data_IF_200791879925
#
_entry.id   IF_200791879925
#
_cell.length_a   1.000
_cell.length_b   1.000
_cell.length_c   1.000
_cell.angle_alpha   90.00
_cell.angle_beta   90.00
_cell.angle_gamma   90.00
#
_symmetry.space_group_name_H-M   'P 1'
#
loop_
_entity.id
_entity.type
_entity.pdbx_description
1 polymer ?
#
# COMPACT_ATOMS: atom_id res chain seq x y z
N UNK A 1 22.13 39.75 -21.77
CA UNK A 1 20.54 38.85 -21.94
C UNK A 1 20.90 37.60 -21.36
N UNK A 2 20.16 37.72 -20.53
CA UNK A 2 20.42 36.27 -18.90
C UNK A 2 19.87 34.75 -19.58
N UNK A 3 20.11 33.90 -19.51
CA UNK A 3 19.54 32.72 -20.23
C UNK A 3 18.72 32.84 -19.80
N UNK A 4 16.80 32.57 -19.94
CA UNK A 4 15.66 32.17 -19.25
C UNK A 4 15.88 30.81 -19.26
N UNK A 5 15.89 30.63 -17.88
CA UNK A 5 16.03 28.81 -17.86
C UNK A 5 14.73 28.30 -17.59
N UNK A 6 14.68 27.41 -18.64
CA UNK A 6 13.38 26.67 -19.08
C UNK A 6 13.37 25.53 -18.12
N UNK A 7 12.96 25.20 -17.22
CA UNK A 7 12.58 24.42 -15.96
C UNK A 7 11.55 23.55 -16.56
N UNK A 8 11.95 22.23 -17.49
CA UNK A 8 11.73 21.40 -17.75
C UNK A 8 11.12 20.23 -16.00
N UNK A 9 9.82 20.81 -15.98
CA UNK A 9 8.94 19.45 -14.99
C UNK A 9 9.21 18.46 -15.47
N UNK A 10 9.84 17.60 -15.49
CA UNK A 10 9.93 15.47 -15.62
C UNK A 10 8.67 15.33 -14.97
N UNK A 11 7.27 15.42 -15.32
CA UNK A 11 6.30 14.22 -14.66
C UNK A 11 6.87 12.74 -14.56
N UNK A 12 6.82 12.65 -13.48
CA UNK A 12 7.15 11.05 -13.11
C UNK A 12 6.31 10.72 -13.58
N UNK A 13 6.20 9.57 -14.85
CA UNK A 13 5.20 8.37 -15.34
C UNK A 13 5.25 7.80 -14.22
N UNK A 14 4.37 7.91 -13.00
CA UNK A 14 3.64 6.48 -12.47
C UNK A 14 3.21 5.78 -13.45
N UNK A 15 3.56 4.84 -14.10
CA UNK A 15 3.88 3.71 -14.75
C UNK A 15 2.65 2.81 -14.01
N UNK A 16 1.58 2.96 -12.98
CA UNK A 16 0.75 2.33 -12.39
C UNK A 16 0.39 0.97 -13.07
N UNK A 17 0.90 -0.20 -12.33
CA UNK A 17 0.64 -1.67 -12.95
C UNK A 17 -1.19 -1.14 -12.77
N UNK A 18 -1.89 -1.33 -14.09
CA UNK A 18 -3.63 -1.00 -13.82
C UNK A 18 -4.32 -2.28 -13.27
N UNK A 19 -3.85 -3.40 -12.47
CA UNK A 19 -4.08 -4.29 -11.85
C UNK A 19 -2.86 -5.47 -10.91
N UNK A 20 -3.30 -5.38 -9.42
CA UNK A 20 -2.51 -6.22 -8.60
C UNK A 20 -2.89 -7.32 -8.37
N UNK A 21 -1.86 -8.15 -8.25
CA UNK A 21 -2.25 -9.67 -8.34
C UNK A 21 -1.33 -10.14 -6.74
N UNK A 22 -1.61 -11.01 -6.24
CA UNK A 22 -0.79 -11.75 -5.34
C UNK A 22 -0.37 -13.17 -6.36
N UNK A 23 1.09 -13.38 -6.22
CA UNK A 23 1.51 -14.51 -6.98
C UNK A 23 2.38 -15.31 -6.22
N UNK A 24 3.44 -16.43 -6.56
CA UNK A 24 3.87 -17.56 -5.93
C UNK A 24 4.70 -18.42 -7.13
N UNK A 25 6.02 -17.97 -7.24
CA UNK A 25 6.60 -18.57 -8.00
C UNK A 25 5.96 -18.34 -9.28
N UNK A 26 6.02 -17.24 -9.75
CA UNK A 26 5.15 -16.72 -11.01
C UNK A 26 3.82 -17.15 -11.50
N UNK A 27 3.05 -17.72 -10.27
CA UNK A 27 1.80 -18.40 -10.48
C UNK A 27 1.03 -17.34 -9.80
N UNK A 28 0.25 -16.67 -10.80
CA UNK A 28 -1.31 -16.10 -10.07
C UNK A 28 -2.08 -16.61 -8.95
N UNK A 29 -2.26 -16.45 -8.06
CA UNK A 29 -3.72 -16.33 -6.87
C UNK A 29 -4.87 -15.64 -6.79
N UNK A 30 -5.96 -16.16 -7.96
CA UNK A 30 -7.18 -15.27 -7.33
C UNK A 30 -7.53 -15.06 -6.20
N UNK A 31 -7.67 -16.00 -5.80
CA UNK A 31 -8.40 -15.91 -4.43
C UNK A 31 -7.70 -15.21 -3.58
N UNK A 32 -6.08 -15.74 -3.25
CA UNK A 32 -5.43 -14.34 -2.40
C UNK A 32 -5.75 -12.91 -3.01
N UNK A 33 -5.98 -12.85 -3.91
CA UNK A 33 -5.97 -11.56 -4.67
C UNK A 33 -7.15 -11.10 -4.58
N UNK A 34 -8.36 -11.59 -4.33
CA UNK A 34 -9.99 -10.84 -4.05
C UNK A 34 -10.13 -10.98 -3.00
N UNK A 35 -9.30 -11.69 -2.04
CA UNK A 35 -9.44 -11.58 -0.52
C UNK A 35 -8.73 -9.87 -0.09
N UNK A 36 -7.70 -10.01 -0.49
CA UNK A 36 -6.66 -8.55 -0.16
C UNK A 36 -7.26 -7.80 -0.82
N UNK A 37 -7.78 -7.39 -2.37
CA UNK A 37 -8.57 -6.61 -2.74
C UNK A 37 -9.62 -6.04 -1.43
N UNK A 38 -10.24 -7.29 -1.64
CA UNK A 38 -11.93 -6.17 -0.49
C UNK A 38 -11.33 -6.00 0.48
N UNK A 39 -10.77 -6.34 1.40
CA UNK A 39 -10.08 -6.26 2.34
C UNK A 39 -9.85 -4.68 2.43
N UNK A 40 -9.25 -4.05 1.49
CA UNK A 40 -8.87 -2.94 1.27
C UNK A 40 -9.88 -1.53 0.80
N UNK A 41 -11.04 -2.36 -0.01
CA UNK A 41 -12.23 -1.47 -0.27
C UNK A 41 -11.72 -1.23 -1.75
N UNK A 42 -10.62 -2.35 -2.21
CA UNK A 42 -10.13 -1.96 -3.71
C UNK A 42 -11.56 -2.74 -4.69
N UNK A 43 -11.21 -2.09 -5.68
CA UNK A 43 -12.21 -2.85 -7.15
C UNK A 43 -11.46 -3.64 -7.61
N UNK A 44 -12.18 -4.87 -8.16
CA UNK A 44 -11.80 -6.16 -9.07
C UNK A 44 -12.17 -5.47 -10.61
N UNK A 45 -10.92 -5.29 -11.02
CA UNK A 45 -10.99 -5.41 -12.52
C UNK A 45 -11.13 -6.80 -12.97
N UNK A 46 -11.56 -7.13 -14.65
CA UNK A 46 -11.89 -8.43 -14.84
C UNK A 46 -12.56 -9.53 -13.83
N UNK A 47 -12.90 -9.46 -12.41
CA UNK A 47 -12.99 -10.89 -11.41
C UNK A 47 -12.22 -10.57 -10.85
N UNK A 48 -11.00 -10.79 -11.07
CA UNK A 48 -9.78 -11.50 -10.53
C UNK A 48 -8.44 -10.51 -10.48
N UNK A 49 -8.43 -9.57 -10.83
CA UNK A 49 -7.32 -8.25 -10.92
C UNK A 49 -7.62 -7.02 -9.70
N UNK A 50 -7.00 -7.09 -9.13
CA UNK A 50 -7.08 -5.64 -7.92
C UNK A 50 -6.90 -4.24 -8.92
N UNK A 51 -7.93 -3.36 -8.82
CA UNK A 51 -7.43 -1.94 -9.69
C UNK A 51 -6.76 -1.77 -9.05
N UNK A 52 -5.00 -1.42 -9.36
CA UNK A 52 -4.26 -0.70 -8.52
C UNK A 52 -4.30 0.96 -8.25
N UNK A 53 -5.19 1.29 -8.54
CA UNK A 53 -5.69 2.84 -8.97
C UNK A 53 -6.78 3.21 -7.40
N UNK A 54 -7.67 1.80 -7.20
CA UNK A 54 -8.58 1.69 -5.84
C UNK A 54 -7.62 1.53 -4.70
N UNK A 55 -6.78 1.17 -5.30
CA UNK A 55 -5.78 0.98 -3.57
C UNK A 55 -4.45 1.56 -3.51
N UNK A 56 -4.38 2.81 -4.09
CA UNK A 56 -3.25 3.46 -4.52
C UNK A 56 -2.27 3.62 -3.42
N UNK A 57 -3.08 4.26 -2.23
CA UNK A 57 -2.95 4.89 -0.80
C UNK A 57 -2.94 3.62 0.12
N UNK A 58 -2.82 2.40 -0.39
CA UNK A 58 -3.36 0.78 0.18
C UNK A 58 -2.00 0.08 -0.57
N UNK A 59 -1.02 -0.19 -1.75
CA UNK A 59 -0.76 -0.43 -2.08
C UNK A 59 0.75 -1.34 -1.29
N UNK A 60 0.92 -0.87 0.19
CA UNK A 60 1.54 -1.40 0.66
C UNK A 60 0.60 -2.34 1.43
N UNK A 61 -0.18 -2.28 2.17
CA UNK A 61 -1.23 -3.10 2.65
C UNK A 61 -1.19 -4.69 2.13
N UNK A 62 -1.70 -4.19 0.43
CA UNK A 62 -2.11 -5.14 -0.37
C UNK A 62 -0.72 -6.17 -0.26
N UNK A 63 0.50 -5.65 -0.78
CA UNK A 63 1.74 -6.46 -0.55
C UNK A 63 1.91 -7.43 0.56
N UNK A 64 1.68 -6.63 1.89
CA UNK A 64 1.44 -7.45 3.16
C UNK A 64 0.61 -8.30 3.32
N UNK A 65 -0.65 -8.00 2.81
CA UNK A 65 -2.01 -9.03 2.67
C UNK A 65 -1.52 -10.36 2.12
N UNK A 66 -0.70 -10.52 0.53
CA UNK A 66 -0.49 -11.16 0.22
C UNK A 66 0.66 -11.91 0.44
N UNK A 67 1.86 -11.39 1.31
CA UNK A 67 2.55 -11.57 2.30
C UNK A 67 2.12 -12.96 3.20
N UNK A 68 1.27 -12.32 4.49
CA UNK A 68 0.64 -12.75 4.90
C UNK A 68 0.11 -14.49 4.67
N UNK A 69 -0.40 -14.45 3.59
CA UNK A 69 -1.27 -15.64 2.66
C UNK A 69 0.31 -16.50 2.43
N UNK A 70 1.15 -16.00 2.55
CA UNK A 70 2.70 -16.75 1.69
C UNK A 70 3.14 -16.36 0.31
N UNK A 71 2.14 -15.08 -0.45
CA UNK A 71 2.29 -14.86 -1.74
C UNK A 71 3.59 -13.54 -1.88
N UNK A 72 3.79 -13.26 -3.01
CA UNK A 72 4.38 -11.70 -3.29
C UNK A 72 3.19 -10.98 -4.29
N UNK A 73 3.52 -10.13 -4.10
CA UNK A 73 2.19 -8.90 -4.88
C UNK A 73 2.75 -8.47 -5.96
N UNK A 74 2.87 -8.85 -7.56
CA UNK A 74 3.34 -8.12 -8.57
C UNK A 74 2.88 -6.76 -9.11
N UNK A 75 2.61 -5.76 -8.23
CA UNK A 75 2.64 -4.38 -8.25
C UNK A 75 3.83 -3.46 -7.44
N UNK A 76 4.37 -2.95 -8.08
CA UNK A 76 5.57 -2.10 -8.06
C UNK A 76 4.88 -1.21 -6.57
N UNK A 77 5.25 -1.04 -5.76
CA UNK A 77 4.96 -0.21 -4.25
C UNK A 77 6.38 0.76 -4.39
N UNK A 78 6.73 1.92 -4.90
CA UNK A 78 7.75 2.83 -5.04
C UNK A 78 7.85 3.71 -3.57
N UNK A 79 6.57 3.53 -2.82
CA UNK A 79 6.76 4.12 -1.11
C UNK A 79 6.58 3.08 -0.16
N UNK A 80 6.57 2.19 -0.67
CA UNK A 80 7.33 0.44 0.21
C UNK A 80 8.28 0.56 -0.03
N UNK A 81 8.85 1.06 1.50
CA UNK A 81 10.27 0.12 1.86
C UNK A 81 9.97 -1.20 2.51
N UNK A 82 10.59 -1.73 1.58
CA UNK A 82 10.51 -3.45 1.79
C UNK A 82 11.40 -3.49 3.32
N UNK A 83 11.14 -3.08 4.43
CA UNK A 83 11.44 -3.69 5.25
C UNK A 83 11.31 -5.51 5.67
N UNK A 84 12.64 -5.54 5.56
CA UNK A 84 13.10 -7.44 5.87
C UNK A 84 12.42 -7.77 6.77
N UNK A 85 11.47 -7.87 7.21
CA UNK A 85 10.52 -8.49 8.66
C UNK A 85 10.35 -8.19 9.50
N UNK A 86 9.95 -6.43 9.74
CA UNK A 86 9.54 -5.83 10.91
C UNK A 86 8.53 -4.55 10.18
N UNK A 87 7.18 -5.16 10.80
CA UNK A 87 6.19 -4.34 11.15
C UNK A 87 6.96 -2.60 12.55
N UNK A 88 6.49 -1.72 11.60
CA UNK A 88 6.73 -0.57 12.41
C UNK A 88 5.09 0.26 12.26
N UNK A 89 4.35 0.29 13.27
CA UNK A 89 3.31 0.69 13.31
C UNK A 89 3.57 2.54 14.07
N UNK A 90 3.90 3.38 13.02
CA UNK A 90 3.07 4.11 13.30
C UNK A 90 1.96 5.08 13.96
N UNK A 91 1.70 4.35 15.03
CA UNK A 91 0.65 5.47 15.68
C UNK A 91 0.80 6.76 16.21
N UNK A 92 0.38 6.85 15.30
CA UNK A 92 0.07 8.84 15.75
C UNK A 92 -0.59 8.80 17.29
N UNK A 93 1.03 9.47 18.03
CA UNK A 93 1.04 10.30 19.36
C UNK A 93 0.47 11.26 19.49
N UNK A 94 -0.83 11.16 19.27
CA UNK A 94 -1.63 12.67 19.70
C UNK A 94 -1.86 12.54 21.42
N UNK A 95 -1.27 13.50 21.78
CA UNK A 95 -1.22 14.48 22.71
C UNK A 95 -2.29 13.72 24.14
N UNK A 96 -1.03 13.90 25.19
CA UNK A 96 -1.70 14.76 26.45
C UNK A 96 -2.67 14.75 27.12
N UNK A 97 -3.49 14.38 27.87
CA UNK A 97 -4.42 15.78 28.54
C UNK A 97 -4.86 14.86 29.90
N UNK A 98 -4.49 15.29 31.17
CA UNK A 98 -4.61 14.24 32.49
C UNK A 98 -6.00 14.84 33.05
N UNK A 99 -6.59 13.72 33.15
CA UNK A 99 -7.79 14.16 34.49
C UNK A 99 -7.59 12.90 35.59
N UNK A 100 -6.86 13.62 36.71
CA UNK A 100 -6.94 12.52 37.96
C UNK A 100 -8.66 12.37 38.21
N UNK A 101 -8.80 11.53 38.72
CA UNK A 101 -9.87 11.43 39.53
C UNK A 101 -9.62 10.67 40.65
N UNK A 102 -8.89 10.91 41.89
CA UNK A 102 -8.66 10.66 43.36
C UNK A 102 -9.89 9.73 43.70
N UNK A 103 -9.40 8.37 44.08
CA UNK A 103 -10.33 8.14 44.54
C UNK A 103 -9.65 7.03 46.13
N UNK A 104 -10.11 7.67 46.88
CA UNK A 104 -10.24 7.26 48.32
C UNK A 104 -10.73 5.94 48.46
N UNK A 105 -9.65 4.99 50.04
CA UNK A 105 -10.15 4.06 50.28
C UNK A 105 -10.01 4.31 52.27
#
# INVERSE_FOLDING_TARGET
MLFSNLVVLTAMLFGGANACKCVNAGVKNNDATQVCCSRLGGDLAGGDDCRAGSISEHLSNFRSCCRERGFTSDCDCPTCRIVDGVEVDDAEAEGEEKRAVEFSV
#
